data_IF_910439181532
#
_entry.id   IF_910439181532
#
_cell.length_a   1.000
_cell.length_b   1.000
_cell.length_c   1.000
_cell.angle_alpha   90.00
_cell.angle_beta   90.00
_cell.angle_gamma   90.00
#
_symmetry.space_group_name_H-M   'P 1'
#
loop_
_entity.id
_entity.type
_entity.pdbx_description
1 polymer ?
#
# COMPACT_ATOMS: atom_id res chain seq x y z
N UNK A 1 -2.22 27.38 -33.29
CA UNK A 1 -2.44 27.93 -31.88
C UNK A 1 -3.41 26.77 -31.57
N UNK A 2 -3.40 26.42 -30.45
CA UNK A 2 -4.72 25.72 -29.48
C UNK A 2 -4.66 23.63 -29.70
N UNK A 3 -4.29 23.45 -28.41
CA UNK A 3 -4.04 23.38 -27.83
C UNK A 3 -3.92 21.36 -26.95
N UNK A 4 -2.77 21.32 -26.43
CA UNK A 4 -2.78 20.04 -26.02
C UNK A 4 -3.96 19.50 -25.11
N UNK A 5 -4.16 18.37 -25.06
CA UNK A 5 -4.51 17.28 -24.28
C UNK A 5 -3.92 16.19 -24.36
N UNK A 6 -3.58 16.36 -23.18
CA UNK A 6 -2.01 15.27 -22.66
C UNK A 6 -3.26 14.45 -21.51
N UNK A 7 -3.71 13.40 -22.18
CA UNK A 7 -3.98 12.23 -21.41
C UNK A 7 -3.07 11.32 -21.30
N UNK A 8 -2.46 11.21 -20.06
CA UNK A 8 -1.66 10.65 -19.61
C UNK A 8 -2.76 9.39 -19.06
N UNK A 9 -3.07 8.18 -19.31
CA UNK A 9 -3.50 7.13 -18.97
C UNK A 9 -2.54 6.50 -18.07
N UNK A 10 -2.49 6.76 -17.04
CA UNK A 10 -1.66 5.97 -15.50
C UNK A 10 -2.44 4.52 -15.06
N UNK A 11 -2.12 3.90 -16.70
CA UNK A 11 -2.40 2.38 -16.12
C UNK A 11 -1.83 1.80 -15.14
N UNK A 12 -1.77 1.90 -13.75
CA UNK A 12 -1.24 0.84 -13.03
C UNK A 12 -1.98 -0.55 -12.82
N UNK A 13 -0.76 -1.35 -13.37
CA UNK A 13 -0.88 -2.39 -13.27
C UNK A 13 -0.04 -3.09 -12.01
N UNK A 14 -1.01 -2.71 -10.89
CA UNK A 14 -0.48 -4.10 -9.93
C UNK A 14 -0.65 -5.55 -9.65
N UNK A 15 0.62 -5.95 -10.65
CA UNK A 15 1.04 -7.42 -10.58
C UNK A 15 1.27 -7.95 -9.49
N UNK A 16 0.39 -8.88 -8.68
CA UNK A 16 1.29 -9.65 -7.79
C UNK A 16 0.46 -10.77 -7.92
N UNK A 17 0.34 -11.83 -8.39
CA UNK A 17 0.18 -12.97 -8.75
C UNK A 17 0.84 -13.60 -7.72
N UNK A 18 1.35 -14.01 -6.49
CA UNK A 18 2.11 -14.81 -5.99
C UNK A 18 0.61 -15.91 -4.83
N UNK A 19 0.35 -17.02 -5.73
CA UNK A 19 0.02 -18.06 -5.31
C UNK A 19 0.96 -18.99 -4.70
N UNK A 20 1.20 -18.62 -3.40
CA UNK A 20 1.83 -19.00 -2.29
C UNK A 20 1.29 -19.59 -0.61
N UNK A 21 -0.46 -20.30 -1.18
CA UNK A 21 -0.87 -21.05 0.33
C UNK A 21 0.26 -21.64 0.82
N UNK A 22 0.67 -21.63 1.68
CA UNK A 22 0.96 -22.20 2.94
C UNK A 22 0.89 -22.02 4.52
N UNK A 23 -0.59 -22.67 4.45
CA UNK A 23 -1.21 -23.08 5.38
C UNK A 23 -0.47 -24.02 6.42
N UNK A 24 0.50 -23.51 7.10
CA UNK A 24 1.33 -24.08 8.71
C UNK A 24 2.36 -23.84 9.03
N UNK A 25 3.37 -22.93 7.96
CA UNK A 25 4.43 -21.97 8.88
C UNK A 25 3.83 -20.86 8.93
N UNK A 26 3.31 -20.03 9.29
CA UNK A 26 2.40 -19.17 9.38
C UNK A 26 2.82 -18.07 10.27
N UNK A 27 3.16 -18.20 11.07
CA UNK A 27 3.58 -16.79 12.36
C UNK A 27 5.03 -16.67 11.76
N UNK A 28 5.76 -17.07 11.56
CA UNK A 28 7.17 -16.13 11.54
C UNK A 28 6.81 -15.84 9.83
N UNK A 29 6.13 -16.49 8.63
CA UNK A 29 6.11 -15.40 7.79
C UNK A 29 5.40 -14.73 7.78
N UNK A 30 4.15 -14.39 8.49
CA UNK A 30 3.43 -13.43 8.64
C UNK A 30 3.87 -12.26 9.70
N UNK A 31 4.89 -12.80 10.08
CA UNK A 31 5.64 -11.26 10.69
C UNK A 31 7.00 -10.92 9.97
N UNK A 32 7.45 -11.43 9.24
CA UNK A 32 8.30 -11.52 8.10
C UNK A 32 7.51 -10.39 7.30
N UNK A 33 7.09 -10.94 6.28
CA UNK A 33 6.44 -10.13 5.82
C UNK A 33 5.36 -8.78 6.12
N UNK A 34 4.74 -8.42 7.72
CA UNK A 34 4.70 -7.58 8.10
C UNK A 34 5.81 -6.72 7.98
N UNK A 35 7.21 -7.26 8.85
CA UNK A 35 8.34 -5.91 8.89
C UNK A 35 8.38 -5.59 7.20
N UNK A 36 8.42 -6.77 5.96
CA UNK A 36 8.67 -5.88 5.04
C UNK A 36 7.60 -4.97 4.53
N UNK A 37 6.61 -5.48 4.43
CA UNK A 37 5.52 -4.12 4.11
C UNK A 37 5.52 -3.03 5.27
N UNK A 38 6.21 -2.67 6.41
CA UNK A 38 6.53 -1.76 6.79
C UNK A 38 7.63 -1.08 6.57
N UNK A 39 8.96 -1.27 5.90
CA UNK A 39 9.73 -1.34 5.46
C UNK A 39 9.66 -0.58 3.89
N UNK A 40 8.76 -1.25 3.27
CA UNK A 40 8.19 -0.41 1.81
C UNK A 40 7.11 0.45 2.49
N UNK A 41 6.56 0.72 2.96
CA UNK A 41 5.73 1.79 3.76
C UNK A 41 6.39 2.98 4.17
N UNK A 42 7.15 2.98 5.17
CA UNK A 42 8.19 3.38 5.59
C UNK A 42 8.90 4.20 4.46
N UNK A 43 9.37 3.59 3.73
CA UNK A 43 10.75 4.24 1.97
C UNK A 43 9.96 4.85 1.35
N UNK A 44 8.24 4.90 1.61
CA UNK A 44 7.32 5.58 0.63
C UNK A 44 6.86 6.94 1.56
N UNK A 45 7.41 7.17 2.75
CA UNK A 45 6.69 8.00 3.69
C UNK A 45 5.94 7.97 4.18
N UNK A 46 5.56 6.76 4.30
CA UNK A 46 3.58 6.47 4.90
C UNK A 46 3.64 5.74 6.22
N UNK A 47 2.85 5.57 6.59
CA UNK A 47 2.31 4.30 8.23
C UNK A 47 1.78 3.19 7.40
N UNK A 48 2.15 1.98 8.02
CA UNK A 48 1.55 0.94 7.72
C UNK A 48 0.00 1.18 8.29
N UNK A 49 -1.35 1.24 8.30
CA UNK A 49 -2.47 0.98 9.63
C UNK A 49 -2.79 -0.02 8.62
N UNK A 50 -3.76 -1.00 9.73
CA UNK A 50 -4.67 -1.91 9.36
C UNK A 50 -6.14 -1.17 8.32
N UNK A 51 -6.39 -2.09 7.32
CA UNK A 51 -7.46 -2.03 6.65
C UNK A 51 -8.71 -2.16 7.72
N UNK A 52 -9.59 -1.95 7.84
CA UNK A 52 -10.65 -1.86 8.57
C UNK A 52 -11.66 -2.85 8.33
N UNK A 53 -12.36 -3.79 8.79
CA UNK A 53 -13.07 -5.08 8.48
C UNK A 53 -12.01 -6.33 7.70
N UNK A 54 -11.09 -6.01 7.10
CA UNK A 54 -9.99 -6.49 6.54
C UNK A 54 -9.39 -7.57 7.83
N UNK A 55 -9.93 -8.81 7.80
CA UNK A 55 -9.14 -9.90 8.58
C UNK A 55 -9.08 -11.76 7.85
N UNK A 56 -8.00 -11.44 6.87
CA UNK A 56 -7.93 -12.47 6.19
C UNK A 56 -7.27 -13.10 6.41
N UNK A 57 -5.72 -12.79 7.52
CA UNK A 57 -4.29 -13.33 7.58
C UNK A 57 -4.15 -13.31 7.08
N UNK A 58 -3.75 -12.62 5.66
CA UNK A 58 -3.00 -12.17 5.15
C UNK A 58 -2.23 -10.58 5.31
N UNK A 59 -1.09 -10.58 5.54
CA UNK A 59 -0.66 -8.93 5.92
C UNK A 59 -1.19 -8.15 5.10
N UNK A 60 -0.49 -8.30 3.63
CA UNK A 60 -0.89 -7.31 2.84
C UNK A 60 -2.29 -7.24 2.10
N UNK A 61 -3.14 -8.05 2.47
CA UNK A 61 -4.45 -7.60 2.61
C UNK A 61 -5.10 -6.58 3.51
N UNK A 62 -4.88 -7.31 4.56
CA UNK A 62 -5.38 -6.78 5.94
C UNK A 62 -4.46 -4.74 6.28
N UNK A 63 -3.28 -4.98 5.74
CA UNK A 63 -2.61 -3.45 5.78
C UNK A 63 -2.52 -2.91 4.55
N UNK A 64 -2.22 -1.44 5.02
CA UNK A 64 -2.33 -0.67 3.79
C UNK A 64 -1.68 0.73 4.41
N UNK A 65 -0.58 1.27 3.42
CA UNK A 65 0.05 2.42 3.44
C UNK A 65 -0.68 3.41 3.07
N UNK A 66 -0.62 4.18 3.91
CA UNK A 66 -1.08 5.42 3.87
C UNK A 66 0.46 6.09 4.32
N UNK A 67 0.56 7.35 3.05
CA UNK A 67 1.40 8.45 3.11
C UNK A 67 0.54 9.57 3.59
N UNK A 68 0.83 9.99 4.27
CA UNK A 68 0.43 11.48 5.05
C UNK A 68 1.06 12.32 4.16
N UNK A 69 0.86 12.91 2.83
CA UNK A 69 1.60 14.23 1.98
C UNK A 69 1.78 15.05 3.32
N UNK A 70 3.28 15.89 3.63
CA UNK A 70 3.28 16.97 4.44
C UNK A 70 2.55 17.92 4.32
N UNK A 71 1.73 18.54 5.45
CA UNK A 71 1.05 19.46 5.38
C UNK A 71 0.00 19.87 4.78
N UNK A 72 -1.49 19.34 4.92
CA UNK A 72 -2.61 20.43 4.43
C UNK A 72 -2.59 21.41 5.05
N UNK A 73 -2.00 22.52 3.76
CA UNK A 73 -2.25 23.64 3.99
C UNK A 73 -3.56 24.16 4.05
N UNK A 74 -3.82 24.59 4.42
CA UNK A 74 -5.19 25.27 4.72
C UNK A 74 -5.31 26.20 3.67
N UNK A 75 -6.47 26.41 3.19
CA UNK A 75 -6.96 27.73 2.91
C UNK A 75 -6.87 29.01 3.50
N UNK A 76 -5.58 29.81 2.84
CA UNK A 76 -5.66 30.71 3.13
C UNK A 76 -6.52 32.06 2.83
N UNK A 77 -7.65 32.56 3.47
CA UNK A 77 -8.68 33.78 3.46
C UNK A 77 -7.98 34.90 4.55
#
# INVERSE_FOLDING_TARGET
MRAALVLSAAVLTFGVSACATSESAGIPRYRTEMDRLRGECEARGGILLARPGANSGEPAVDNQCEIRGGLVSPPRN
#
